data_IF_492137858611
#
_entry.id   IF_492137858611
#
_cell.length_a   1.000
_cell.length_b   1.000
_cell.length_c   1.000
_cell.angle_alpha   90.00
_cell.angle_beta   90.00
_cell.angle_gamma   90.00
#
_symmetry.space_group_name_H-M   'P 1'
#
loop_
_entity.id
_entity.type
_entity.pdbx_description
1 polymer ?
#
# COMPACT_ATOMS: atom_id res chain seq x y z
N UNK A 1 7.19 -9.07 -4.09
CA UNK A 1 6.12 -9.72 -2.56
C UNK A 1 6.00 -11.18 -2.11
N UNK A 2 5.98 -11.62 -1.27
CA UNK A 2 5.87 -12.93 -0.80
C UNK A 2 4.46 -12.69 -0.71
N UNK A 3 4.07 -14.21 -1.09
CA UNK A 3 2.89 -14.52 -1.38
C UNK A 3 2.37 -14.66 -0.30
N UNK A 4 1.25 -14.34 0.45
CA UNK A 4 0.91 -14.05 1.87
C UNK A 4 -0.56 -14.76 1.66
N UNK A 5 -1.30 -15.34 2.41
CA UNK A 5 -2.43 -16.37 2.34
C UNK A 5 -3.34 -15.08 3.46
N UNK A 6 -2.46 -14.94 4.27
CA UNK A 6 -3.06 -14.49 5.64
C UNK A 6 -3.59 -12.99 5.45
N UNK A 7 -3.68 -12.47 4.36
CA UNK A 7 -4.15 -11.08 3.47
C UNK A 7 -5.76 -11.15 4.02
N UNK A 8 -6.32 -9.91 4.19
CA UNK A 8 -7.79 -9.39 4.31
C UNK A 8 -8.18 -9.13 2.41
N UNK A 9 -7.27 -9.27 2.07
CA UNK A 9 -7.38 -8.99 0.37
C UNK A 9 -6.66 -10.11 -0.28
N UNK A 10 -7.11 -10.23 -1.66
CA UNK A 10 -5.90 -10.90 -2.66
C UNK A 10 -4.63 -9.56 -2.82
N UNK A 11 -3.08 -10.56 -2.92
CA UNK A 11 -2.08 -10.02 -3.24
C UNK A 11 -2.42 -8.63 -4.19
N UNK A 12 -2.73 -9.23 -5.40
CA UNK A 12 -3.11 -8.22 -6.49
C UNK A 12 -3.85 -7.08 -6.08
N UNK A 13 -4.41 -6.84 -4.92
CA UNK A 13 -5.35 -5.70 -4.88
C UNK A 13 -4.54 -4.85 -4.00
N UNK A 14 -3.41 -5.02 -3.09
CA UNK A 14 -2.45 -4.53 -2.24
C UNK A 14 -1.59 -4.16 -3.22
N UNK A 15 -1.07 -4.77 -4.48
CA UNK A 15 -0.68 -4.50 -6.07
C UNK A 15 -1.15 -3.14 -7.06
N UNK A 16 -2.26 -3.43 -6.85
CA UNK A 16 -3.32 -2.19 -7.74
C UNK A 16 -2.95 -0.88 -6.88
N UNK A 17 -3.64 -0.91 -5.25
CA UNK A 17 -3.39 0.16 -4.47
C UNK A 17 -2.09 0.72 -4.51
N UNK A 18 -0.74 0.16 -4.24
CA UNK A 18 0.27 0.81 -4.88
C UNK A 18 0.77 1.25 -6.13
N UNK A 19 -0.06 0.51 -6.99
CA UNK A 19 0.55 1.42 -8.17
C UNK A 19 -0.41 2.81 -8.86
N UNK A 20 -1.30 2.69 -8.07
CA UNK A 20 -2.92 3.66 -8.34
C UNK A 20 -1.98 5.03 -7.22
N UNK A 21 -1.29 4.57 -6.16
CA UNK A 21 -0.58 5.91 -5.30
C UNK A 21 0.89 5.95 -6.00
N UNK A 22 1.46 5.63 -6.05
CA UNK A 22 2.61 5.67 -7.16
C UNK A 22 2.04 6.72 -8.23
N UNK A 23 1.06 6.08 -9.56
CA UNK A 23 0.74 6.89 -10.29
C UNK A 23 0.21 8.41 -9.81
N UNK A 24 -0.54 8.57 -8.84
CA UNK A 24 -0.71 9.88 -8.01
C UNK A 24 0.16 10.76 -7.89
N UNK A 25 1.24 10.01 -7.44
CA UNK A 25 2.51 10.67 -6.85
C UNK A 25 3.48 11.43 -7.92
N UNK A 26 3.39 9.80 -9.07
CA UNK A 26 4.38 10.84 -10.32
C UNK A 26 3.75 11.78 -11.42
N UNK A 27 2.15 12.14 -11.11
CA UNK A 27 1.50 13.14 -11.66
C UNK A 27 2.01 14.58 -11.08
N UNK A 28 2.14 14.23 -9.78
CA UNK A 28 2.03 15.29 -8.32
C UNK A 28 3.74 15.90 -8.54
N UNK A 29 4.53 15.32 -9.20
CA UNK A 29 5.98 15.39 -9.23
C UNK A 29 6.33 14.85 -7.34
N UNK A 30 5.88 13.96 -6.80
CA UNK A 30 6.24 13.58 -5.11
C UNK A 30 6.89 12.11 -5.64
N UNK A 31 8.10 12.24 -5.19
CA UNK A 31 9.05 11.63 -4.92
C UNK A 31 9.24 10.33 -4.15
N UNK A 32 8.62 10.99 -2.52
CA UNK A 32 8.65 9.99 -1.53
C UNK A 32 7.47 10.55 -0.86
N UNK A 33 6.40 9.25 -0.18
CA UNK A 33 5.65 9.37 0.87
C UNK A 33 5.71 8.69 2.22
N UNK A 34 6.02 9.04 2.97
CA UNK A 34 6.15 8.41 4.37
C UNK A 34 4.90 8.77 5.17
N UNK A 35 4.38 7.60 5.55
CA UNK A 35 2.98 7.29 6.71
C UNK A 35 3.23 6.87 7.31
N UNK A 36 2.63 7.20 8.71
CA UNK A 36 2.89 6.66 10.41
C UNK A 36 1.30 6.47 10.84
N UNK A 37 -0.02 6.61 10.05
CA UNK A 37 -1.13 6.28 10.46
C UNK A 37 -1.26 4.89 10.26
N UNK A 38 -1.43 4.30 11.35
CA UNK A 38 -1.72 2.31 11.13
C UNK A 38 -2.71 2.39 10.33
N UNK A 39 -3.88 3.12 9.83
CA UNK A 39 -4.45 2.99 8.47
C UNK A 39 -4.34 3.03 7.30
N UNK A 40 -2.85 3.76 6.98
CA UNK A 40 -2.89 3.55 5.81
C UNK A 40 -2.16 2.99 5.65
N UNK A 41 -0.66 2.46 6.39
CA UNK A 41 -0.18 1.58 6.49
C UNK A 41 -1.13 -0.43 6.29
N UNK A 42 -1.81 -0.34 6.85
CA UNK A 42 -2.49 -1.69 6.95
C UNK A 42 -3.29 -1.17 5.26
N UNK A 43 -3.65 0.21 4.69
CA UNK A 43 -4.33 -0.07 3.91
C UNK A 43 -3.50 -0.42 2.54
N UNK A 44 -2.11 -0.07 2.61
CA UNK A 44 -0.75 -0.06 1.60
C UNK A 44 -0.24 -1.64 1.18
N UNK A 45 -0.10 -2.17 2.65
CA UNK A 45 0.70 -3.09 2.90
C UNK A 45 0.26 -4.50 3.36
N UNK A 46 -1.38 -4.14 4.07
CA UNK A 46 -1.78 -5.18 4.49
C UNK A 46 -1.04 -5.58 5.74
N UNK A 47 0.05 -4.83 6.68
CA UNK A 47 0.54 -4.89 7.77
C UNK A 47 -0.44 -3.96 9.05
N UNK A 48 -1.32 -5.41 9.75
CA UNK A 48 -1.54 -4.32 10.94
C UNK A 48 -0.61 -4.76 12.27
N UNK A 49 -0.78 -3.02 13.06
CA UNK A 49 0.04 -3.03 14.26
C UNK A 49 -1.06 -3.79 14.91
N UNK A 50 -0.83 -4.87 15.84
CA UNK A 50 -1.41 -4.74 17.05
C UNK A 50 -1.22 -3.74 18.02
#
# INVERSE_FOLDING_TARGET
>A
MHHRDDLAFPMEEYQRRLRELRQRMEAQGLEVVITTTPENICYISGFESV
#
